data_IF_281134340936
#
_entry.id   IF_281134340936
#
_cell.length_a   1.000
_cell.length_b   1.000
_cell.length_c   1.000
_cell.angle_alpha   90.00
_cell.angle_beta   90.00
_cell.angle_gamma   90.00
#
_symmetry.space_group_name_H-M   'P 1'
#
loop_
_entity.id
_entity.type
_entity.pdbx_description
1 polymer ?
#
# COMPACT_ATOMS: atom_id res chain seq x y z
N UNK A 1 -15.93 -25.05 5.67
CA UNK A 1 -15.49 -24.37 5.30
C UNK A 1 -14.72 -23.30 5.91
N UNK A 2 -15.02 -23.47 5.30
CA UNK A 2 -14.56 -23.14 5.15
C UNK A 2 -13.93 -22.11 5.42
N UNK A 3 -13.76 -21.83 5.34
CA UNK A 3 -13.62 -20.87 5.86
C UNK A 3 -12.74 -19.99 6.21
N UNK A 4 -13.11 -20.57 6.14
CA UNK A 4 -13.05 -20.00 6.24
C UNK A 4 -11.75 -19.64 6.30
N UNK A 5 -11.11 -19.95 5.97
CA UNK A 5 -9.78 -19.29 5.73
C UNK A 5 -9.22 -17.82 5.52
N UNK A 6 -10.68 -17.41 5.24
CA UNK A 6 -11.06 -15.92 4.87
C UNK A 6 -10.06 -15.19 6.12
N UNK A 7 -9.37 -15.26 7.01
CA UNK A 7 -8.90 -14.49 8.07
C UNK A 7 -7.41 -14.67 7.84
N UNK A 8 -6.87 -15.65 7.14
CA UNK A 8 -6.03 -16.02 6.75
C UNK A 8 -5.43 -15.17 5.48
N UNK A 9 -6.32 -14.45 4.82
CA UNK A 9 -6.00 -13.70 3.72
C UNK A 9 -5.03 -12.57 3.88
N UNK A 10 -4.52 -12.69 4.52
CA UNK A 10 -3.79 -10.94 4.88
C UNK A 10 -2.32 -11.22 4.83
N UNK A 11 -1.95 -10.49 4.39
CA UNK A 11 -0.63 -10.10 4.85
C UNK A 11 -0.30 -8.96 5.31
N UNK A 12 1.20 -8.95 6.22
CA UNK A 12 1.85 -7.76 6.97
C UNK A 12 2.82 -7.31 6.44
N UNK A 13 2.85 -5.70 6.26
CA UNK A 13 3.53 -4.93 5.58
C UNK A 13 3.80 -3.86 6.45
N UNK A 14 4.64 -3.18 6.44
CA UNK A 14 5.47 -1.78 7.12
C UNK A 14 5.31 -0.70 6.51
N UNK A 15 3.76 -0.16 7.67
CA UNK A 15 3.45 1.77 6.56
C UNK A 15 3.88 2.55 7.30
N UNK A 16 5.05 3.29 7.06
CA UNK A 16 5.54 4.35 7.83
C UNK A 16 5.96 4.47 8.99
N UNK A 17 6.76 3.26 9.14
CA UNK A 17 7.25 2.53 10.53
C UNK A 17 6.20 1.35 11.16
N UNK A 18 4.66 1.60 10.70
CA UNK A 18 4.16 0.84 11.87
C UNK A 18 3.60 -0.73 10.70
N UNK A 19 4.05 -1.78 11.36
CA UNK A 19 2.86 -2.83 11.07
C UNK A 19 1.57 -2.63 10.89
N UNK A 20 1.28 -3.60 9.37
CA UNK A 20 -0.41 -3.04 9.11
C UNK A 20 -0.50 -4.29 8.24
N UNK A 21 -1.92 -4.97 8.42
CA UNK A 21 -2.50 -6.18 7.85
C UNK A 21 -3.31 -5.37 6.75
N UNK A 22 -2.91 -6.16 5.40
CA UNK A 22 -3.41 -5.73 4.37
C UNK A 22 -4.01 -7.11 3.68
N UNK A 23 -5.31 -6.93 3.27
CA UNK A 23 -5.62 -8.19 2.15
C UNK A 23 -4.46 -8.52 1.44
N UNK A 24 -4.24 -9.97 1.24
CA UNK A 24 -3.30 -10.37 -0.10
C UNK A 24 -3.44 -10.16 -1.40
N UNK A 25 -2.77 -9.65 -2.27
CA UNK A 25 -3.49 -9.11 -3.18
C UNK A 25 -3.23 -7.72 -3.40
N UNK A 26 -3.55 -7.25 -2.27
CA UNK A 26 -4.00 -5.67 -2.15
C UNK A 26 -2.79 -5.14 -3.38
N UNK A 27 -3.09 -3.85 -3.89
CA UNK A 27 -2.03 -3.25 -4.82
C UNK A 27 -1.58 -1.85 -4.25
N UNK A 28 -0.53 -1.06 -4.26
CA UNK A 28 -0.22 0.43 -4.29
C UNK A 28 -1.90 1.22 -4.01
N UNK A 29 -2.15 1.04 -5.48
CA UNK A 29 -3.62 1.67 -5.44
C UNK A 29 -4.84 1.65 -4.72
N UNK A 30 -4.33 0.11 -4.09
CA UNK A 30 -5.51 -0.31 -3.31
C UNK A 30 -5.53 -0.06 -1.83
N UNK A 31 -4.22 0.25 -1.41
CA UNK A 31 -3.60 0.62 -0.37
C UNK A 31 -3.79 2.16 -0.40
N UNK A 32 -3.95 2.78 -0.84
CA UNK A 32 -4.02 4.18 -1.22
C UNK A 32 -5.70 4.53 -1.24
N UNK A 33 -6.07 3.83 -1.69
CA UNK A 33 -7.92 4.16 -1.50
C UNK A 33 -8.49 3.68 -0.18
N UNK A 34 -7.92 2.86 0.48
CA UNK A 34 -8.11 2.29 1.60
C UNK A 34 -7.85 3.12 2.49
N UNK A 35 -6.53 4.22 2.54
CA UNK A 35 -6.46 5.53 3.55
C UNK A 35 -7.10 6.33 2.51
N UNK A 36 -7.81 6.88 1.95
CA UNK A 36 -8.48 8.04 1.58
C UNK A 36 -7.66 8.65 0.98
N UNK A 37 -6.33 8.01 0.26
CA UNK A 37 -5.32 9.40 -0.23
C UNK A 37 -5.20 9.30 -1.60
N UNK A 38 -5.18 10.24 -2.34
CA UNK A 38 -5.35 10.69 -3.30
C UNK A 38 -3.84 10.54 -4.25
N UNK A 39 -4.01 9.71 -5.26
CA UNK A 39 -2.47 9.30 -5.89
C UNK A 39 -1.28 10.36 -6.44
N UNK A 40 -2.34 11.54 -6.81
CA UNK A 40 -2.13 11.99 -7.53
C UNK A 40 -1.08 12.94 -6.37
N UNK A 41 -1.49 12.82 -5.25
CA UNK A 41 -0.81 14.10 -3.98
C UNK A 41 0.19 13.53 -2.74
N UNK A 42 0.64 12.25 -3.36
CA UNK A 42 1.47 11.55 -2.54
C UNK A 42 2.67 10.83 -3.62
N UNK A 43 3.93 10.73 -2.82
CA UNK A 43 4.82 10.03 -3.15
C UNK A 43 4.88 8.63 -2.85
N UNK A 44 5.22 7.44 -2.94
CA UNK A 44 5.49 6.39 -2.81
C UNK A 44 6.44 5.54 -3.01
N UNK A 45 7.57 5.08 -1.93
CA UNK A 45 8.85 4.64 -1.51
C UNK A 45 8.11 3.07 -1.00
N UNK A 46 8.69 2.17 -2.36
CA UNK A 46 8.56 0.80 -1.86
C UNK A 46 9.52 0.08 -1.50
N UNK A 47 10.34 -0.44 -0.32
CA UNK A 47 11.56 -0.70 0.04
C UNK A 47 12.70 -0.12 -0.53
N UNK A 48 12.28 1.36 -0.58
CA UNK A 48 13.28 2.02 -0.54
C UNK A 48 13.56 2.81 -1.84
N UNK A 49 12.83 2.47 -2.62
CA UNK A 49 12.36 2.59 -4.10
C UNK A 49 11.68 3.56 -4.18
N UNK A 50 11.51 4.99 -4.72
CA UNK A 50 10.29 5.73 -4.94
C UNK A 50 9.48 4.70 -6.36
N UNK A 51 8.21 4.95 -6.35
CA UNK A 51 7.65 4.19 -7.49
C UNK A 51 6.88 5.93 -8.38
N UNK A 52 7.74 5.72 -8.87
CA UNK A 52 7.89 7.27 -9.85
C UNK A 52 6.39 6.96 -11.06
N UNK A 53 6.26 5.79 -11.43
CA UNK A 53 4.87 6.27 -12.57
C UNK A 53 4.06 5.45 -11.73
N UNK A 54 2.98 6.76 -11.94
CA UNK A 54 1.54 6.08 -10.99
C UNK A 54 0.72 5.60 -11.62
N UNK A 55 0.63 5.58 -13.07
CA UNK A 55 0.06 4.72 -13.78
C UNK A 55 0.44 3.03 -13.10
N UNK A 56 1.84 2.71 -12.83
CA UNK A 56 1.53 1.74 -12.39
C UNK A 56 0.94 0.83 -11.30
N UNK A 57 0.59 1.60 -10.16
CA UNK A 57 -0.03 1.53 -8.64
C UNK A 57 -1.14 0.98 -8.82
N UNK A 58 -1.62 0.42 -9.53
CA UNK A 58 -3.17 -0.87 -9.65
C UNK A 58 -1.96 -1.96 -9.93
N UNK A 59 -1.59 -2.35 -10.51
CA UNK A 59 -0.11 -3.12 -11.01
C UNK A 59 0.84 -3.70 -10.00
N UNK A 60 1.16 -2.80 -9.12
CA UNK A 60 2.36 -3.18 -8.25
C UNK A 60 1.65 -3.95 -7.07
N UNK A 61 1.74 -5.31 -7.11
CA UNK A 61 1.32 -5.94 -5.82
C UNK A 61 2.36 -5.47 -4.55
N UNK A 62 1.28 -5.30 -3.29
CA UNK A 62 2.35 -5.35 -2.14
C UNK A 62 2.49 -6.97 -1.76
N UNK A 63 3.70 -7.39 -1.01
CA UNK A 63 4.07 -8.40 -0.54
C UNK A 63 4.10 -8.51 0.61
N UNK A 64 3.87 -9.88 1.79
CA UNK A 64 4.11 -9.75 3.16
C UNK A 64 5.96 -9.41 3.31
N UNK A 65 5.93 -8.86 4.21
CA UNK A 65 7.59 -7.81 4.62
C UNK A 65 7.84 -6.44 4.08
N UNK A 66 6.76 -6.38 3.00
CA UNK A 66 7.57 -5.04 1.99
C UNK A 66 7.12 -3.81 3.07
N UNK A 67 8.37 -2.81 2.90
CA UNK A 67 7.94 -1.67 3.53
C UNK A 67 7.55 -0.53 1.98
N UNK A 68 6.44 0.28 3.14
CA UNK A 68 5.67 1.21 2.40
C UNK A 68 6.43 2.73 3.08
N UNK A 69 6.73 3.73 2.45
CA UNK A 69 6.50 5.43 2.70
C UNK A 69 5.42 5.75 2.02
N UNK A 70 4.96 6.27 2.32
CA UNK A 70 3.87 7.65 2.34
C UNK A 70 3.99 8.57 2.67
N UNK A 71 4.39 9.85 1.57
CA UNK A 71 4.55 11.00 1.97
C UNK A 71 3.27 11.76 1.13
N UNK A 72 2.34 12.62 2.07
CA UNK A 72 0.98 13.33 1.89
C UNK A 72 1.66 14.94 1.28
N UNK A 73 1.54 15.34 0.26
CA UNK A 73 1.61 16.77 0.01
C UNK A 73 0.49 17.52 0.51
N UNK A 74 0.98 18.33 1.08
CA UNK A 74 -0.22 19.27 2.15
C UNK A 74 0.02 20.71 1.22
N UNK A 75 -1.05 20.60 0.89
CA UNK A 75 -1.88 21.45 0.15
C UNK A 75 -1.02 22.68 -0.26
N UNK A 76 -0.08 22.94 -0.50
CA UNK A 76 1.01 23.64 -0.93
C UNK A 76 -0.05 25.08 -1.32
N UNK A 77 -0.64 25.28 -1.58
CA UNK A 77 -0.79 26.30 -1.76
C UNK A 77 -1.15 27.51 -2.41
#
# INVERSE_FOLDING_TARGET
MAHLGVGSDAVVIRLNGDSRDIPAGSTVASLLASLDLDPRLVVVERNRAILRDRGTFESVELAAGDTIEIVHFVGGG
#
